data_IF_489218780412
#
_entry.id   IF_489218780412
#
_cell.length_a   1.000
_cell.length_b   1.000
_cell.length_c   1.000
_cell.angle_alpha   90.00
_cell.angle_beta   90.00
_cell.angle_gamma   90.00
#
_symmetry.space_group_name_H-M   'P 1'
#
loop_
_entity.id
_entity.type
_entity.pdbx_description
1 polymer ?
#
# COMPACT_ATOMS: atom_id res chain seq x y z
N UNK A 1 -29.41 -0.65 73.10
CA UNK A 1 -28.98 -1.39 72.41
C UNK A 1 -29.36 -1.22 70.91
N UNK A 2 -28.69 0.22 70.34
CA UNK A 2 -28.98 0.98 69.19
C UNK A 2 -28.09 1.33 68.58
N UNK A 3 -26.52 1.18 68.61
CA UNK A 3 -25.21 1.92 68.31
C UNK A 3 -24.19 0.87 67.24
N UNK A 4 -24.96 -0.36 67.45
CA UNK A 4 -23.65 -1.66 66.66
C UNK A 4 -23.70 -1.63 64.93
N UNK A 5 -25.58 -1.38 64.91
CA UNK A 5 -25.64 -1.75 63.35
C UNK A 5 -25.11 -1.14 61.88
N UNK A 6 -25.29 0.65 62.73
CA UNK A 6 -25.01 1.38 61.55
C UNK A 6 -23.34 1.55 61.73
N UNK A 7 -22.21 1.19 62.17
CA UNK A 7 -20.86 0.81 61.95
C UNK A 7 -21.06 -0.37 61.01
N UNK A 8 -21.55 -1.06 60.90
CA UNK A 8 -21.63 -2.68 60.10
C UNK A 8 -21.34 -2.11 58.67
N UNK A 9 -22.49 -1.51 58.51
CA UNK A 9 -23.16 -1.22 57.09
C UNK A 9 -21.95 -0.13 56.44
N UNK A 10 -21.05 0.61 57.21
CA UNK A 10 -20.30 1.66 56.76
C UNK A 10 -18.72 1.32 56.50
N UNK A 11 -18.45 -0.30 56.31
CA UNK A 11 -17.52 -0.71 56.29
C UNK A 11 -17.80 -2.01 55.17
N UNK A 12 -18.89 -2.49 54.88
CA UNK A 12 -19.04 -2.98 53.65
C UNK A 12 -19.08 -2.34 52.19
N UNK A 13 -19.19 -0.82 52.17
CA UNK A 13 -19.27 0.07 51.17
C UNK A 13 -17.98 0.19 51.08
N UNK A 14 -17.06 -0.07 51.31
CA UNK A 14 -15.33 0.70 51.41
C UNK A 14 -15.18 -0.57 51.04
N UNK A 15 -15.07 -1.75 50.32
CA UNK A 15 -14.78 -3.55 50.33
C UNK A 15 -14.37 -2.64 48.82
N UNK A 16 -15.57 -2.22 47.83
CA UNK A 16 -16.20 -2.38 46.55
C UNK A 16 -15.19 -2.00 46.05
N UNK A 17 -14.11 -0.93 46.24
CA UNK A 17 -13.18 0.31 45.92
C UNK A 17 -12.77 -0.44 44.22
N UNK A 18 -13.36 -1.53 43.33
CA UNK A 18 -13.46 -1.15 42.35
C UNK A 18 -14.12 0.05 41.57
N UNK A 19 -12.36 1.44 41.48
CA UNK A 19 -12.90 2.33 40.83
C UNK A 19 -13.56 2.32 39.21
N UNK A 20 -14.47 2.24 39.12
CA UNK A 20 -15.26 1.81 37.69
C UNK A 20 -14.05 2.24 36.30
N UNK A 21 -13.06 1.19 36.17
CA UNK A 21 -11.94 1.26 34.97
C UNK A 21 -13.21 2.25 34.27
N UNK A 22 -12.67 3.58 33.90
CA UNK A 22 -12.94 4.69 33.23
C UNK A 22 -13.41 3.55 31.67
N UNK A 23 -14.25 3.49 31.12
CA UNK A 23 -14.72 3.48 30.09
C UNK A 23 -13.86 3.64 29.00
N UNK A 24 -12.83 2.68 28.34
CA UNK A 24 -11.82 3.34 27.33
C UNK A 24 -12.38 4.00 26.63
N UNK A 25 -12.52 5.31 25.83
CA UNK A 25 -12.90 5.66 24.62
C UNK A 25 -12.89 4.96 23.34
N UNK A 26 -14.01 4.78 22.97
CA UNK A 26 -13.86 3.53 21.61
C UNK A 26 -12.15 4.15 20.49
N UNK A 27 -12.17 5.27 20.93
CA UNK A 27 -11.13 5.64 20.01
C UNK A 27 -9.62 5.56 20.91
N UNK A 28 -9.44 5.04 22.30
CA UNK A 28 -8.27 4.41 22.67
C UNK A 28 -7.98 2.91 22.29
N UNK A 29 -9.66 2.48 22.11
CA UNK A 29 -9.51 0.48 21.54
C UNK A 29 -8.56 0.27 20.47
N UNK A 30 -8.79 1.17 19.77
CA UNK A 30 -7.90 1.03 18.41
C UNK A 30 -6.79 1.67 17.90
N UNK A 31 -6.12 1.89 19.00
CA UNK A 31 -5.04 2.79 18.59
C UNK A 31 -3.72 2.33 17.77
N UNK A 32 -3.58 0.96 18.67
CA UNK A 32 -3.30 -0.23 17.46
C UNK A 32 -3.48 -0.55 16.19
N UNK A 33 -3.89 0.51 15.63
CA UNK A 33 -4.29 0.32 13.84
C UNK A 33 -3.44 0.99 13.75
N UNK A 34 -2.99 2.09 14.06
CA UNK A 34 -2.07 3.08 13.01
C UNK A 34 -0.50 2.69 13.00
N UNK A 35 -0.27 1.66 13.90
CA UNK A 35 0.99 0.53 13.53
C UNK A 35 1.14 -0.21 12.27
N UNK A 36 -0.76 -1.02 12.74
CA UNK A 36 -0.86 -1.95 11.11
C UNK A 36 -0.93 -1.44 9.75
N UNK A 37 -1.45 -0.09 10.14
CA UNK A 37 -1.93 0.68 8.68
C UNK A 37 -0.46 0.93 8.10
N UNK A 38 -0.04 1.51 9.16
CA UNK A 38 1.69 1.93 8.42
C UNK A 38 2.77 1.00 7.80
N UNK A 39 2.27 -0.08 8.27
CA UNK A 39 3.45 -1.69 7.87
C UNK A 39 2.48 -1.73 6.53
N UNK A 40 1.32 -1.96 6.51
CA UNK A 40 0.45 -2.20 5.17
C UNK A 40 1.15 -1.02 4.24
N UNK A 41 0.87 0.09 4.36
CA UNK A 41 1.42 1.68 3.69
C UNK A 41 2.80 1.13 2.88
N UNK A 42 3.96 0.89 4.24
CA UNK A 42 5.23 -0.11 4.28
C UNK A 42 4.72 -1.26 3.09
N UNK A 43 4.18 -1.99 3.07
CA UNK A 43 4.45 -2.89 2.23
C UNK A 43 3.36 -2.73 0.76
N UNK A 44 2.83 -1.60 0.99
CA UNK A 44 3.08 -1.11 -0.54
C UNK A 44 4.00 -0.41 -1.22
N UNK A 45 4.67 0.70 -0.23
CA UNK A 45 6.14 1.37 -0.89
C UNK A 45 7.25 0.21 -0.97
N UNK A 46 7.30 -0.98 -0.35
CA UNK A 46 8.09 -2.11 -0.88
C UNK A 46 7.85 -2.82 -2.51
N UNK A 47 6.35 -2.87 -2.51
CA UNK A 47 5.92 -3.37 -4.10
C UNK A 47 6.42 -2.10 -4.70
N UNK A 48 6.07 -1.21 -4.45
CA UNK A 48 5.96 0.00 -5.77
C UNK A 48 7.83 0.18 -5.93
N UNK A 49 8.48 -0.28 -4.90
CA UNK A 49 10.08 -0.13 -5.28
C UNK A 49 10.75 -1.27 -5.94
N UNK A 50 10.17 -2.14 -5.46
CA UNK A 50 9.90 -3.87 -5.98
C UNK A 50 10.42 -3.74 -7.06
N UNK A 51 9.22 -3.35 -8.01
CA UNK A 51 8.39 -3.03 -9.29
C UNK A 51 9.08 -2.58 -10.13
N UNK A 52 9.88 -1.29 -9.79
CA UNK A 52 10.62 -0.39 -10.32
C UNK A 52 12.15 -1.07 -10.32
N UNK A 53 12.43 -1.51 -9.75
CA UNK A 53 13.46 -2.25 -9.44
C UNK A 53 13.58 -3.25 -10.52
N UNK A 54 12.45 -4.54 -10.71
CA UNK A 54 12.02 -4.96 -11.46
C UNK A 54 12.41 -4.67 -12.97
N UNK A 55 11.70 -3.73 -13.21
CA UNK A 55 11.53 -3.51 -14.33
C UNK A 55 13.19 -2.67 -14.67
N UNK A 56 14.16 -2.47 -14.21
CA UNK A 56 15.21 -2.02 -14.40
C UNK A 56 16.13 -2.99 -14.38
N UNK A 57 15.76 -3.56 -13.65
CA UNK A 57 16.72 -5.04 -13.46
C UNK A 57 16.50 -5.89 -14.92
N UNK A 58 14.95 -5.74 -15.98
CA UNK A 58 15.22 -6.56 -17.04
C UNK A 58 15.81 -5.71 -17.96
N UNK A 59 15.66 -4.71 -17.87
CA UNK A 59 15.87 -3.21 -18.88
C UNK A 59 17.92 -3.31 -19.00
N UNK A 60 18.12 -4.23 -18.12
CA UNK A 60 19.86 -4.14 -18.07
C UNK A 60 20.55 -5.53 -17.96
N UNK A 61 20.16 -6.41 -17.33
CA UNK A 61 20.31 -7.85 -17.19
C UNK A 61 19.84 -8.42 -18.01
N UNK A 62 18.44 -8.81 -18.45
CA UNK A 62 17.80 -9.43 -19.35
C UNK A 62 16.76 -10.43 -18.36
N UNK A 63 16.38 -11.45 -18.76
CA UNK A 63 15.53 -12.43 -18.08
C UNK A 63 16.45 -13.03 -16.34
N UNK A 64 15.52 -13.17 -15.67
CA UNK A 64 15.99 -13.07 -14.40
C UNK A 64 14.96 -14.13 -13.96
N UNK A 65 15.35 -14.86 -12.39
CA UNK A 65 15.22 -16.19 -11.42
C UNK A 65 13.61 -15.45 -10.56
N UNK A 66 13.22 -16.65 -10.27
CA UNK A 66 12.05 -16.56 -9.41
C UNK A 66 12.34 -15.35 -7.63
N UNK A 67 13.67 -15.34 -7.71
CA UNK A 67 14.07 -14.97 -6.92
C UNK A 67 15.34 -13.46 -6.12
N UNK A 68 14.92 -13.29 -7.66
CA UNK A 68 16.02 -11.76 -7.79
C UNK A 68 15.83 -11.07 -6.17
N UNK A 69 16.67 -10.50 -5.87
CA UNK A 69 16.06 -9.03 -5.09
C UNK A 69 15.32 -8.28 -5.01
N UNK A 70 14.44 -7.81 -6.03
CA UNK A 70 13.34 -7.00 -6.71
C UNK A 70 12.12 -7.78 -6.62
N UNK A 71 12.30 -8.73 -6.81
CA UNK A 71 11.02 -10.19 -6.60
C UNK A 71 10.58 -10.18 -5.18
N UNK A 72 12.08 -10.54 -3.94
CA UNK A 72 11.90 -10.18 -2.86
C UNK A 72 10.94 -9.63 -2.41
N UNK A 73 11.37 -8.15 -2.31
CA UNK A 73 11.17 -6.94 -1.68
C UNK A 73 9.59 -6.96 -2.54
N UNK A 74 8.97 -7.46 -3.81
CA UNK A 74 7.52 -7.07 -3.91
C UNK A 74 6.84 -8.45 -3.09
N UNK A 75 7.45 -9.46 -3.05
CA UNK A 75 6.46 -10.69 -2.16
C UNK A 75 6.47 -10.10 -0.86
N UNK A 76 7.62 -9.57 -0.42
CA UNK A 76 7.82 -9.27 1.24
C UNK A 76 6.91 -8.24 1.15
N UNK A 77 6.98 -7.08 0.39
CA UNK A 77 5.42 -5.94 0.85
C UNK A 77 4.18 -6.72 0.68
N UNK A 78 3.64 -7.50 -0.85
CA UNK A 78 2.79 -8.15 -0.89
C UNK A 78 2.26 -9.30 0.34
N UNK A 79 3.34 -10.08 0.92
CA UNK A 79 2.98 -10.72 1.84
C UNK A 79 2.83 -10.17 3.48
N UNK A 80 3.28 -9.10 3.40
CA UNK A 80 3.32 -8.39 4.76
C UNK A 80 2.05 -7.42 4.97
N UNK A 81 1.65 -7.13 3.78
CA UNK A 81 0.18 -6.45 3.95
C UNK A 81 -0.77 -7.22 3.55
N UNK A 82 -0.72 -8.11 2.96
CA UNK A 82 -2.02 -9.25 2.57
C UNK A 82 -1.78 -10.11 4.54
N UNK A 83 -1.07 -10.02 5.05
CA UNK A 83 -0.92 -11.18 6.39
C UNK A 83 -1.81 -10.17 7.61
N UNK A 84 -1.27 -8.75 7.13
CA UNK A 84 -1.72 -7.93 8.21
C UNK A 84 -2.71 -7.46 7.94
N UNK A 85 -3.43 -7.20 6.70
CA UNK A 85 -5.21 -7.40 6.48
C UNK A 85 -5.80 -8.40 7.09
N UNK A 86 -5.71 -9.72 6.90
CA UNK A 86 -6.00 -10.93 7.10
C UNK A 86 -6.24 -11.44 8.54
N UNK A 87 -4.91 -10.84 9.51
CA UNK A 87 -5.15 -10.28 10.89
C UNK A 87 -6.17 -9.27 11.30
N UNK A 88 -6.42 -8.35 10.75
CA UNK A 88 -7.63 -7.48 10.87
C UNK A 88 -8.71 -8.69 10.80
N UNK A 89 -9.01 -8.84 9.47
CA UNK A 89 -10.39 -9.91 9.43
C UNK A 89 -10.22 -10.67 10.37
N UNK A 90 -9.50 -11.59 10.77
CA UNK A 90 -9.35 -12.10 12.01
C UNK A 90 -10.17 -11.67 13.22
N UNK A 91 -9.48 -10.43 13.42
CA UNK A 91 -9.53 -9.69 14.84
C UNK A 91 -11.45 -9.04 14.91
N UNK A 92 -11.18 -8.59 13.29
CA UNK A 92 -13.00 -8.25 13.23
C UNK A 92 -14.15 -9.57 13.23
N UNK A 93 -13.89 -10.40 12.71
CA UNK A 93 -14.55 -11.59 12.75
C UNK A 93 -14.57 -12.45 13.84
N UNK A 94 -13.60 -12.57 15.19
CA UNK A 94 -13.36 -13.50 15.67
C UNK A 94 -13.03 -12.48 17.54
N UNK A 95 -12.23 -12.02 17.05
CA UNK A 95 -11.52 -11.57 18.59
C UNK A 95 -12.20 -10.21 19.16
N UNK A 96 -12.40 -9.24 18.05
CA UNK A 96 -12.48 -7.91 18.48
C UNK A 96 -14.28 -7.41 18.05
N UNK A 97 -15.12 -8.49 18.29
CA UNK A 97 -16.22 -8.06 16.90
C UNK A 97 -16.76 -6.68 16.96
N UNK A 98 -17.07 -6.36 18.47
CA UNK A 98 -17.89 -5.12 18.67
C UNK A 98 -16.79 -3.74 18.29
N UNK A 99 -15.43 -4.09 18.94
CA UNK A 99 -14.56 -2.96 18.48
C UNK A 99 -14.83 -2.67 17.10
N UNK A 100 -14.57 -3.04 16.29
CA UNK A 100 -15.06 -3.39 14.99
C UNK A 100 -15.89 -3.32 14.07
N UNK A 101 -17.19 -3.32 14.92
CA UNK A 101 -18.87 -3.20 14.23
C UNK A 101 -18.91 -1.93 13.58
N UNK A 102 -18.67 -1.32 13.58
CA UNK A 102 -18.83 0.51 13.44
C UNK A 102 -17.40 0.50 11.81
N UNK A 103 -16.82 -0.28 11.92
CA UNK A 103 -15.48 -0.04 11.44
C UNK A 103 -15.38 -0.88 9.90
N UNK A 104 -16.20 -2.12 9.68
CA UNK A 104 -16.02 -3.15 8.93
C UNK A 104 -16.83 -3.13 7.89
N UNK A 105 -16.41 -3.66 7.35
CA UNK A 105 -17.84 -4.00 6.16
C UNK A 105 -17.83 -5.95 6.59
N UNK A 106 -19.18 -6.63 6.28
CA UNK A 106 -19.42 -7.99 6.47
C UNK A 106 -19.51 -8.47 4.81
N UNK A 107 -18.41 -9.71 4.47
CA UNK A 107 -18.65 -10.33 3.50
C UNK A 107 -18.19 -11.66 3.99
N UNK A 108 -19.77 -12.99 2.94
CA UNK A 108 -19.63 -14.20 3.38
C UNK A 108 -19.87 -14.62 4.61
N UNK A 109 -20.28 -13.72 5.52
CA UNK A 109 -19.72 -13.89 6.73
C UNK A 109 -19.18 -13.67 8.18
N UNK A 110 -18.05 -13.26 7.19
CA UNK A 110 -16.67 -12.39 7.45
C UNK A 110 -16.94 -10.99 8.02
N UNK A 111 -15.92 -10.47 8.63
CA UNK A 111 -15.91 -9.24 9.02
C UNK A 111 -14.67 -8.55 8.59
N UNK A 112 -14.24 -7.03 7.82
CA UNK A 112 -13.24 -6.49 7.69
C UNK A 112 -13.05 -5.34 7.28
N UNK A 113 -12.71 -4.18 7.92
CA UNK A 113 -12.13 -3.10 7.00
C UNK A 113 -12.07 -3.08 5.59
N UNK A 114 -13.07 -2.08 5.17
CA UNK A 114 -13.48 -2.40 3.59
C UNK A 114 -11.38 -2.19 3.19
N UNK A 115 -10.71 -1.48 3.47
CA UNK A 115 -8.83 -1.22 3.26
C UNK A 115 -8.23 -2.69 3.71
N UNK A 116 -8.88 -3.32 4.55
CA UNK A 116 -8.18 -4.99 4.77
C UNK A 116 -8.64 -5.65 3.41
N UNK A 117 -9.98 -5.62 3.45
CA UNK A 117 -10.49 -6.71 2.15
C UNK A 117 -10.04 -6.26 0.84
N UNK A 118 -10.25 -5.50 0.40
CA UNK A 118 -8.96 -4.73 -0.90
C UNK A 118 -7.47 -5.10 -0.84
N UNK A 119 -7.07 -4.47 0.70
CA UNK A 119 -5.57 -5.14 0.09
C UNK A 119 -5.29 -7.14 0.26
N UNK A 120 -6.37 -7.98 1.10
CA UNK A 120 -6.81 -8.75 1.06
C UNK A 120 -6.37 -9.58 -0.53
N UNK A 121 -7.32 -9.41 -1.06
CA UNK A 121 -7.51 -9.73 -2.68
C UNK A 121 -6.59 -9.11 -3.48
N UNK A 122 -6.06 -7.63 -3.15
CA UNK A 122 -5.21 -7.30 -3.92
C UNK A 122 -3.58 -8.59 -3.60
N UNK A 123 -3.24 -8.83 -2.29
CA UNK A 123 -1.95 -9.56 -2.05
C UNK A 123 -2.52 -11.02 -2.54
N UNK A 124 -3.59 -11.59 -2.63
CA UNK A 124 -3.78 -12.51 -3.39
C UNK A 124 -3.58 -12.61 -4.80
N UNK A 125 -4.01 -11.43 -5.48
CA UNK A 125 -4.09 -11.76 -6.98
C UNK A 125 -2.38 -11.22 -7.32
N UNK A 126 -1.77 -10.54 -6.73
CA UNK A 126 -0.37 -10.30 -7.26
C UNK A 126 0.32 -11.83 -6.69
N UNK A 127 0.29 -12.34 -5.56
CA UNK A 127 0.84 -13.52 -5.05
C UNK A 127 1.09 -15.08 -6.43
N UNK A 128 -0.53 -15.17 -7.06
CA UNK A 128 -0.97 -15.97 -7.27
C UNK A 128 -0.62 -15.30 -9.27
N UNK A 129 -0.60 -14.22 -9.56
CA UNK A 129 -0.18 -13.46 -10.74
C UNK A 129 0.99 -14.32 -11.00
N UNK A 130 2.14 -14.51 -10.22
CA UNK A 130 3.83 -15.42 -10.23
C UNK A 130 3.15 -16.74 -10.83
N UNK A 131 2.74 -17.67 -10.02
CA UNK A 131 2.55 -18.76 -11.00
C UNK A 131 1.77 -19.06 -12.30
N UNK A 132 0.57 -18.28 -12.38
CA UNK A 132 0.32 -18.07 -13.44
C UNK A 132 1.14 -17.36 -14.91
N UNK A 133 1.91 -16.63 -14.86
CA UNK A 133 2.70 -16.19 -15.60
C UNK A 133 4.14 -17.16 -15.65
N UNK A 134 4.45 -18.33 -15.06
CA UNK A 134 4.92 -19.25 -15.27
C UNK A 134 4.23 -20.04 -16.38
N UNK A 135 3.18 -20.30 -15.83
CA UNK A 135 2.30 -21.23 -16.46
C UNK A 135 2.06 -20.73 -18.16
N UNK A 136 1.45 -19.71 -17.76
CA UNK A 136 1.73 -18.77 -19.31
C UNK A 136 2.45 -18.39 -20.75
N UNK A 137 3.58 -18.81 -19.71
CA UNK A 137 5.28 -18.56 -20.46
C UNK A 137 5.26 -20.13 -20.80
N UNK A 138 5.06 -21.42 -20.06
CA UNK A 138 5.39 -22.81 -20.98
C UNK A 138 4.08 -23.03 -21.82
N UNK A 139 2.98 -22.39 -21.76
CA UNK A 139 1.65 -22.18 -22.83
C UNK A 139 2.04 -21.78 -23.94
N UNK A 140 2.50 -20.44 -24.07
CA UNK A 140 1.99 -20.02 -25.02
C UNK A 140 3.19 -18.81 -25.78
N UNK A 141 4.82 -19.28 -25.39
CA UNK A 141 5.65 -18.67 -25.10
C UNK A 141 5.89 -17.15 -24.21
N UNK A 142 7.27 -16.64 -24.61
CA UNK A 142 7.43 -15.67 -24.05
C UNK A 142 6.57 -14.27 -24.50
N UNK A 143 6.51 -13.22 -23.74
CA UNK A 143 5.40 -12.10 -23.56
C UNK A 143 5.83 -11.04 -24.59
N UNK A 144 5.27 -10.55 -25.37
CA UNK A 144 5.84 -9.95 -26.69
C UNK A 144 5.15 -8.56 -26.27
N UNK A 145 4.02 -8.64 -25.44
CA UNK A 145 3.26 -7.12 -25.03
C UNK A 145 3.30 -7.21 -23.83
N UNK A 146 3.74 -5.76 -23.57
CA UNK A 146 3.74 -5.83 -21.64
C UNK A 146 2.45 -6.19 -20.71
N UNK A 147 1.49 -5.57 -21.52
CA UNK A 147 -0.14 -6.19 -20.71
C UNK A 147 -0.54 -7.61 -21.28
N UNK A 148 0.18 -8.52 -20.69
CA UNK A 148 -0.41 -10.04 -20.98
C UNK A 148 -1.46 -10.30 -19.35
N UNK A 149 -2.12 -11.44 -19.54
CA UNK A 149 -3.24 -11.89 -18.53
C UNK A 149 -2.49 -11.62 -17.22
N UNK A 150 -1.16 -12.60 -16.96
CA UNK A 150 -0.31 -12.47 -15.83
C UNK A 150 0.02 -11.29 -15.15
N UNK A 151 0.41 -10.61 -16.18
CA UNK A 151 0.91 -9.21 -16.00
C UNK A 151 -0.21 -8.15 -15.16
N UNK A 152 -1.51 -8.22 -16.11
CA UNK A 152 -2.34 -7.44 -15.54
C UNK A 152 -2.82 -7.68 -14.28
N UNK A 153 -2.98 -9.16 -13.68
CA UNK A 153 -3.09 -9.75 -12.59
C UNK A 153 -1.96 -9.38 -11.68
N UNK A 154 -0.98 -9.02 -12.01
CA UNK A 154 -0.16 -8.59 -10.84
C UNK A 154 -0.30 -6.94 -10.53
N UNK A 155 -0.45 -6.57 -12.04
CA UNK A 155 -0.65 -4.85 -11.86
C UNK A 155 -1.98 -4.72 -11.00
N UNK A 156 -2.75 -5.16 -11.52
CA UNK A 156 -4.24 -5.39 -10.62
C UNK A 156 -4.03 -5.56 -8.90
N UNK A 157 -3.48 -6.80 -8.33
CA UNK A 157 -2.81 -7.11 -6.97
C UNK A 157 -2.40 -6.05 -6.77
N UNK A 158 -1.26 -5.00 -6.91
CA UNK A 158 -0.04 -4.48 -6.42
C UNK A 158 -0.87 -3.24 -5.90
N UNK A 159 -1.84 -2.69 -6.98
CA UNK A 159 -2.48 -1.85 -6.77
C UNK A 159 -3.61 -1.80 -6.06
N UNK A 160 -4.21 -2.67 -5.79
CA UNK A 160 -5.29 -3.29 -4.83
C UNK A 160 -4.67 -3.05 -3.40
N UNK A 161 -3.20 -4.07 -3.12
CA UNK A 161 -2.89 -3.46 -2.19
C UNK A 161 -2.06 -2.08 -1.71
N UNK A 162 -1.78 -1.21 -2.32
CA UNK A 162 -1.38 0.20 -2.15
C UNK A 162 -2.82 0.67 -1.78
N UNK A 163 -3.87 0.65 -2.50
CA UNK A 163 -5.54 1.26 -2.38
C UNK A 163 -6.41 1.01 -1.09
N UNK A 164 -5.96 -0.73 -0.57
CA UNK A 164 -6.01 -1.30 0.54
C UNK A 164 -5.71 0.07 1.23
N UNK A 165 -4.34 0.03 1.41
CA UNK A 165 -3.65 0.83 2.54
C UNK A 165 -4.05 2.10 2.48
N UNK A 166 -4.40 2.58 1.43
CA UNK A 166 -4.76 3.90 1.66
C UNK A 166 -6.25 4.62 1.89
N UNK A 167 -7.27 3.57 1.83
CA UNK A 167 -8.55 3.20 2.16
C UNK A 167 -8.60 3.22 4.22
N UNK A 168 -7.58 2.14 4.38
CA UNK A 168 -7.35 2.17 5.78
C UNK A 168 -6.79 3.47 6.39
N UNK A 169 -6.05 4.02 5.79
CA UNK A 169 -5.39 5.68 6.26
C UNK A 169 -6.61 6.62 6.15
N UNK A 170 -7.20 6.39 5.27
CA UNK A 170 -8.21 7.64 5.11
C UNK A 170 -9.18 7.07 5.93
N UNK A 171 -9.75 6.14 6.12
CA UNK A 171 -11.03 6.10 7.13
C UNK A 171 -10.47 5.83 8.48
N UNK A 172 -9.55 5.70 9.06
CA UNK A 172 -8.57 6.19 10.84
C UNK A 172 -8.54 7.93 10.02
N UNK A 173 -7.84 8.60 9.43
CA UNK A 173 -8.53 9.99 9.36
C UNK A 173 -9.37 10.65 9.45
N UNK A 174 -10.96 10.34 8.87
CA UNK A 174 -12.22 10.42 8.90
C UNK A 174 -12.37 10.59 9.64
N UNK A 175 -12.68 9.28 11.07
CA UNK A 175 -12.60 9.22 12.75
C UNK A 175 -11.94 10.00 13.21
N UNK A 176 -10.49 10.73 13.23
CA UNK A 176 -9.74 11.72 13.78
C UNK A 176 -10.05 13.15 13.37
N UNK A 177 -10.66 13.28 12.37
CA UNK A 177 -11.38 15.11 12.12
C UNK A 177 -13.16 14.87 12.53
N UNK A 178 -13.25 13.81 12.63
CA UNK A 178 -14.68 13.91 13.45
C UNK A 178 -14.73 13.60 14.72
N UNK A 179 -13.56 13.23 15.40
CA UNK A 179 -13.24 13.54 16.45
C UNK A 179 -12.36 15.24 17.31
N UNK A 180 -12.48 16.04 16.50
CA UNK A 180 -11.66 17.51 16.18
C UNK A 180 -9.86 16.94 16.00
N UNK A 181 -9.49 16.40 15.93
CA UNK A 181 -8.02 15.57 15.43
C UNK A 181 -7.96 15.93 13.89
N UNK A 182 -8.60 17.40 13.20
CA UNK A 182 -8.51 17.08 11.73
C UNK A 182 -7.28 16.74 11.30
N UNK A 183 -5.43 17.57 11.95
CA UNK A 183 -4.79 17.27 11.07
C UNK A 183 -4.23 16.01 11.42
N UNK A 184 -4.46 15.09 12.41
CA UNK A 184 -3.96 14.16 13.18
C UNK A 184 -4.04 13.26 11.81
N UNK A 185 -3.17 11.70 11.70
CA UNK A 185 -3.62 10.76 10.84
C UNK A 185 -3.17 10.89 9.09
N UNK A 186 -3.80 12.10 8.60
CA UNK A 186 -3.50 12.72 6.90
C UNK A 186 -1.90 12.38 6.47
N UNK A 187 -0.73 11.96 7.36
CA UNK A 187 0.24 11.71 6.88
C UNK A 187 0.32 9.94 6.33
N UNK A 188 -0.16 9.79 6.52
CA UNK A 188 -0.15 7.92 6.10
C UNK A 188 -0.97 7.99 4.64
N UNK A 189 -2.59 8.45 5.04
CA UNK A 189 -3.05 8.77 3.99
C UNK A 189 -2.51 9.75 2.34
N UNK A 190 -1.34 10.64 2.88
CA UNK A 190 -0.68 11.51 2.34
C UNK A 190 0.26 9.97 1.32
N UNK A 191 1.04 9.33 2.75
CA UNK A 191 2.32 8.81 2.19
C UNK A 191 1.59 7.60 1.23
N UNK A 192 0.67 6.82 1.16
CA UNK A 192 -0.35 5.77 0.74
C UNK A 192 -0.62 6.35 -0.82
N UNK A 193 -1.36 7.52 -0.53
CA UNK A 193 -1.45 8.10 -1.88
C UNK A 193 -0.64 8.86 -2.71
N UNK A 194 0.69 8.96 -2.09
CA UNK A 194 1.86 9.11 -3.22
C UNK A 194 2.79 8.34 -3.71
N UNK A 195 2.64 6.82 -2.83
CA UNK A 195 3.16 5.49 -3.71
C UNK A 195 2.48 5.07 -4.22
N UNK A 196 0.82 5.54 -4.34
CA UNK A 196 0.22 5.16 -5.69
C UNK A 196 -0.31 5.54 -7.02
N UNK A 197 0.57 6.93 -6.48
CA UNK A 197 0.65 7.79 -7.74
C UNK A 197 2.25 7.46 -8.57
N UNK A 198 3.46 6.75 -7.83
CA UNK A 198 4.36 6.32 -7.81
C UNK A 198 4.06 4.93 -8.90
N UNK A 199 3.38 3.78 -8.16
CA UNK A 199 3.34 2.68 -9.02
C UNK A 199 2.01 2.93 -10.15
N UNK A 200 1.54 4.23 -10.36
CA UNK A 200 1.05 4.25 -11.42
C UNK A 200 1.86 5.01 -12.55
N UNK A 201 2.95 5.84 -12.05
CA UNK A 201 3.48 6.07 -13.41
C UNK A 201 4.32 5.03 -14.13
N UNK A 202 3.95 4.10 -13.40
CA UNK A 202 4.66 2.84 -14.24
C UNK A 202 3.76 1.89 -15.23
N UNK A 203 2.17 2.66 -15.46
CA UNK A 203 1.36 2.35 -16.33
C UNK A 203 1.77 3.38 -17.93
N UNK A 204 2.88 4.40 -17.77
CA UNK A 204 3.54 4.80 -18.37
C UNK A 204 4.99 5.03 -18.56
N UNK A 205 5.18 4.08 -17.83
CA UNK A 205 6.96 3.77 -18.29
C UNK A 205 6.99 3.14 -20.22
N UNK A 206 5.87 3.00 -21.06
CA UNK A 206 6.58 2.28 -22.14
C UNK A 206 6.36 3.67 -22.80
N UNK A 207 5.23 5.35 -22.50
CA UNK A 207 4.96 5.96 -23.14
C UNK A 207 5.83 7.09 -23.08
N UNK A 208 7.06 6.67 -21.79
CA UNK A 208 7.89 7.41 -21.24
C UNK A 208 9.33 7.51 -21.81
N UNK A 209 9.24 6.60 -22.75
CA UNK A 209 10.63 6.37 -23.51
C UNK A 209 11.03 7.35 -24.46
N UNK A 210 12.36 7.78 -24.12
CA UNK A 210 12.55 8.98 -25.50
C UNK A 210 12.21 9.24 -26.34
N UNK A 211 12.26 8.09 -27.33
CA UNK A 211 10.99 8.10 -28.74
C UNK A 211 10.18 8.67 -28.58
N UNK A 212 9.16 8.62 -27.57
CA UNK A 212 7.85 8.68 -27.30
C UNK A 212 7.13 9.88 -26.37
N UNK A 213 8.31 10.37 -25.84
CA UNK A 213 8.21 11.14 -24.71
C UNK A 213 7.67 12.53 -25.55
N UNK A 214 7.72 13.14 -26.67
CA UNK A 214 7.26 14.19 -27.53
C UNK A 214 5.62 13.64 -28.11
N UNK A 215 5.15 12.65 -28.00
CA UNK A 215 3.66 12.30 -28.41
C UNK A 215 2.73 12.82 -28.10
N UNK A 216 1.66 12.90 -29.10
CA UNK A 216 0.31 13.42 -28.18
C UNK A 216 0.24 12.40 -27.38
N UNK A 217 0.22 11.10 -27.36
CA UNK A 217 -0.07 10.17 -26.58
C UNK A 217 0.80 10.29 -25.55
N UNK A 218 1.91 10.55 -25.20
CA UNK A 218 2.76 10.93 -23.81
C UNK A 218 1.80 11.95 -23.38
N UNK A 219 1.93 13.02 -24.17
CA UNK A 219 1.04 13.93 -23.23
C UNK A 219 0.07 13.91 -22.59
N UNK A 220 -1.28 13.44 -23.33
CA UNK A 220 -2.57 13.43 -23.44
C UNK A 220 -2.97 12.21 -21.74
N UNK A 221 -1.65 11.22 -22.05
CA UNK A 221 -1.38 10.26 -20.82
C UNK A 221 -1.22 11.03 -19.76
N UNK A 222 0.04 11.40 -19.65
CA UNK A 222 0.80 12.33 -18.42
C UNK A 222 -0.38 13.28 -17.90
N UNK A 223 -0.99 14.44 -19.03
CA UNK A 223 -1.91 15.06 -18.45
C UNK A 223 -3.48 14.64 -17.86
N UNK A 224 -3.57 13.52 -18.19
CA UNK A 224 -4.88 13.11 -17.40
C UNK A 224 -4.43 12.35 -16.08
N UNK A 225 -3.30 11.24 -16.22
CA UNK A 225 -2.86 10.84 -14.91
C UNK A 225 -2.32 11.68 -13.39
N UNK A 226 -1.61 12.44 -13.88
CA UNK A 226 -0.42 12.97 -12.78
C UNK A 226 -1.68 14.40 -12.12
N UNK A 227 -1.81 15.38 -13.34
CA UNK A 227 -2.92 15.71 -12.64
C UNK A 227 -4.26 15.28 -12.09
N UNK A 228 -4.91 14.18 -12.49
CA UNK A 228 -6.18 13.64 -11.90
C UNK A 228 -5.71 13.21 -10.73
N UNK A 229 -4.88 12.67 -10.03
CA UNK A 229 -4.08 12.18 -9.16
C UNK A 229 -4.03 13.67 -8.12
N UNK A 230 -2.91 14.43 -8.57
CA UNK A 230 -2.79 15.68 -7.43
C UNK A 230 -4.22 16.45 -7.35
N UNK A 231 -4.66 16.31 -8.71
CA UNK A 231 -6.37 17.44 -7.88
C UNK A 231 -7.59 16.65 -6.97
N UNK A 232 -7.38 15.01 -7.36
CA UNK A 232 -8.07 14.32 -6.08
C UNK A 232 -7.72 14.40 -4.57
N UNK A 233 -5.91 14.94 -4.94
CA UNK A 233 -5.62 14.96 -3.54
C UNK A 233 -5.99 16.64 -3.08
N UNK A 234 -5.90 17.42 -4.03
CA UNK A 234 -6.03 18.64 -3.46
C UNK A 234 -7.50 18.89 -3.37
N UNK A 235 -8.27 18.46 -3.45
CA UNK A 235 -10.45 18.39 -3.37
C UNK A 235 -10.76 17.28 -2.30
N UNK A 236 -9.63 16.41 -2.02
CA UNK A 236 -10.10 15.38 -1.10
C UNK A 236 -9.24 15.41 0.31
N UNK A 237 -8.35 15.72 0.44
CA UNK A 237 -7.38 15.30 1.17
C UNK A 237 -7.15 16.64 2.30
N UNK A 238 -6.89 16.22 3.36
CA UNK A 238 -7.23 16.93 4.65
C UNK A 238 -6.62 17.92 5.28
N UNK A 239 -5.25 18.00 4.38
CA UNK A 239 -3.98 18.96 4.94
C UNK A 239 -3.66 19.67 4.06
N UNK A 240 -3.15 20.92 4.72
CA UNK A 240 -2.52 21.85 3.78
C UNK A 240 -1.44 21.18 2.83
N UNK A 241 -1.62 21.89 1.92
CA UNK A 241 -0.25 21.15 0.68
C UNK A 241 -0.22 19.50 0.44
N UNK A 242 -1.71 19.11 0.09
CA UNK A 242 -1.72 17.76 0.40
C UNK A 242 -1.41 17.04 -1.70
N UNK A 243 -1.13 17.74 -2.37
CA UNK A 243 -0.95 17.95 -3.59
C UNK A 243 0.50 17.98 -3.71
N UNK A 244 0.94 18.68 -3.11
CA UNK A 244 2.59 18.96 -3.15
C UNK A 244 3.28 18.27 -2.29
N UNK A 245 2.76 17.77 -0.88
CA UNK A 245 3.17 17.12 -0.15
C UNK A 245 3.29 15.15 -1.02
N UNK A 246 1.85 14.92 -1.73
CA UNK A 246 2.36 13.71 -2.47
C UNK A 246 3.16 13.79 -3.81
N UNK A 247 3.58 14.97 -4.19
CA UNK A 247 4.33 14.74 -5.61
C UNK A 247 5.82 14.73 -4.83
N UNK A 248 5.74 15.37 -3.77
CA UNK A 248 7.33 14.87 -2.77
C UNK A 248 7.32 13.54 -2.59
N UNK A 249 6.60 13.09 -2.13
CA UNK A 249 6.28 11.33 -2.05
C UNK A 249 6.92 10.68 -3.45
N UNK A 250 6.39 11.19 -4.71
CA UNK A 250 6.35 10.44 -5.67
C UNK A 250 7.57 11.01 -6.44
N UNK A 251 8.44 11.88 -6.13
CA UNK A 251 9.08 12.81 -6.57
C UNK A 251 10.45 11.77 -5.49
N UNK A 252 10.36 11.69 -4.07
CA UNK A 252 11.54 11.34 -3.43
C UNK A 252 11.06 9.28 -4.12
N UNK A 253 10.28 8.76 -4.03
CA UNK A 253 10.60 7.36 -5.18
C UNK A 253 11.54 7.28 -6.02
N UNK A 254 10.61 8.30 -7.16
CA UNK A 254 11.41 8.10 -8.36
C UNK A 254 13.22 8.45 -8.03
N UNK A 255 13.24 9.65 -7.23
CA UNK A 255 14.87 10.58 -7.12
C UNK A 255 15.64 8.94 -6.85
N UNK A 256 15.08 8.63 -5.32
CA UNK A 256 16.16 7.23 -4.69
C UNK A 256 15.98 5.86 -5.73
N UNK A 257 15.82 6.06 -6.72
CA UNK A 257 15.30 5.19 -7.84
C UNK A 257 16.70 5.25 -9.03
N UNK A 258 16.28 6.64 -9.00
CA UNK A 258 17.46 7.36 -10.46
C UNK A 258 18.51 7.66 -9.94
N UNK A 259 19.16 7.51 -8.43
CA UNK A 259 20.29 8.21 -7.82
C UNK A 259 20.92 6.58 -7.47
N UNK A 260 19.93 5.54 -6.55
CA UNK A 260 20.29 4.62 -6.19
C UNK A 260 20.91 3.38 -7.45
N UNK A 261 19.90 3.42 -7.81
CA UNK A 261 19.91 2.16 -8.68
C UNK A 261 21.49 2.11 -9.84
N UNK A 262 21.78 3.13 -10.40
CA UNK A 262 23.35 3.74 -11.09
C UNK A 262 24.18 2.93 -10.48
N UNK A 263 24.18 2.82 -8.84
CA UNK A 263 25.36 3.05 -8.36
C UNK A 263 25.95 1.02 -8.26
N UNK A 264 25.01 0.35 -8.89
CA UNK A 264 24.87 -1.28 -8.85
C UNK A 264 25.23 -1.70 -10.37
N UNK A 265 26.32 -2.55 -10.19
CA UNK A 265 26.83 -3.07 -11.60
C UNK A 265 25.57 -3.44 -12.23
N UNK A 266 25.34 -4.05 -13.71
CA UNK A 266 24.21 -4.81 -14.65
C UNK A 266 25.07 -5.18 -15.57
N UNK A 267 25.03 -6.22 -15.87
CA UNK A 267 25.98 -7.62 -16.67
C UNK A 267 25.01 -7.87 -17.80
N UNK A 268 24.45 -7.46 -19.08
CA UNK A 268 23.56 -8.44 -19.76
C UNK A 268 24.01 -10.07 -19.74
N UNK A 269 23.14 -10.34 -19.05
CA UNK A 269 22.88 -12.32 -19.27
C UNK A 269 22.53 -12.64 -20.12
N UNK A 270 20.96 -12.42 -20.66
CA UNK A 270 20.36 -13.19 -21.38
C UNK A 270 19.69 -11.84 -22.30
N UNK A 271 19.32 -12.37 -23.95
CA UNK A 271 18.67 -11.25 -25.32
C UNK A 271 17.21 -11.56 -24.46
N UNK A 272 17.05 -10.49 -25.45
CA UNK A 272 18.03 -9.35 -26.07
C UNK A 272 17.90 -7.71 -25.47
N UNK A 273 19.24 -7.75 -25.42
CA UNK A 273 19.86 -6.36 -24.75
C UNK A 273 20.16 -5.81 -26.11
N UNK A 274 19.48 -4.99 -26.58
CA UNK A 274 20.19 -3.90 -28.07
C UNK A 274 21.31 -3.05 -27.47
N UNK A 275 21.29 -2.27 -26.09
CA UNK A 275 22.06 -1.69 -25.64
C UNK A 275 22.61 -1.57 -24.66
N UNK A 276 23.84 -2.77 -24.36
CA UNK A 276 24.67 -3.20 -23.24
C UNK A 276 25.15 -1.93 -22.68
N UNK A 277 24.64 -1.94 -20.84
CA UNK A 277 24.92 -1.09 -20.28
C UNK A 277 25.51 -1.96 -18.83
N UNK A 278 27.34 -1.49 -18.09
CA UNK A 278 27.52 -1.84 -17.49
C UNK A 278 26.80 -1.46 -15.39
N UNK A 279 26.26 -0.64 -15.72
CA UNK A 279 25.76 -0.32 -14.60
C UNK A 279 23.71 -0.60 -15.22
N UNK A 280 22.69 -0.52 -13.56
CA UNK A 280 21.63 -1.00 -13.82
C UNK A 280 20.46 0.59 -14.61
N UNK A 281 20.09 0.41 -14.90
CA UNK A 281 19.08 1.19 -15.97
C UNK A 281 18.49 2.09 -14.77
N UNK A 282 18.46 3.07 -14.54
CA UNK A 282 17.55 3.99 -14.02
C UNK A 282 16.07 4.16 -14.47
N UNK A 283 14.92 4.43 -13.72
CA UNK A 283 13.87 4.83 -14.77
C UNK A 283 13.56 5.75 -15.55
N UNK A 284 12.99 5.08 -16.75
CA UNK A 284 12.81 6.24 -17.73
C UNK A 284 11.87 7.73 -16.71
N UNK A 285 12.54 8.66 -17.51
CA UNK A 285 12.06 9.76 -16.60
C UNK A 285 12.00 10.69 -17.80
N UNK A 286 11.17 11.80 -18.02
CA UNK A 286 10.91 12.73 -18.27
C UNK A 286 12.08 13.45 -18.73
N UNK A 287 12.98 13.29 -20.22
CA UNK A 287 14.04 14.05 -20.89
C UNK A 287 13.48 15.48 -20.78
#
# INVERSE_FOLDING_TARGET
MQNTSAIASSLDSLSSGQTPRAAESPADALRWLKPVTALIVLGGALITFGIIWDISWHATIGRDTFWTAAHIMIYAGGATAGCLAGWLAICATFLHRESFRHISVQLWGARAPMGAWVTIWGAAAMLTSAPLDDWWHNAYGLDVKILSPPHALLAAGMYGVVTGGYLLASARRNRLAAAGASSEGSTLAVLANGIQLALSSILLTELSFPNFQHSSTFVLASAAMYPGFLVAAARHSPCKWAATKMSLVYMGVICVMVWILPLFPGEPKLAPIYNPRTTMAPPAFPH
#
